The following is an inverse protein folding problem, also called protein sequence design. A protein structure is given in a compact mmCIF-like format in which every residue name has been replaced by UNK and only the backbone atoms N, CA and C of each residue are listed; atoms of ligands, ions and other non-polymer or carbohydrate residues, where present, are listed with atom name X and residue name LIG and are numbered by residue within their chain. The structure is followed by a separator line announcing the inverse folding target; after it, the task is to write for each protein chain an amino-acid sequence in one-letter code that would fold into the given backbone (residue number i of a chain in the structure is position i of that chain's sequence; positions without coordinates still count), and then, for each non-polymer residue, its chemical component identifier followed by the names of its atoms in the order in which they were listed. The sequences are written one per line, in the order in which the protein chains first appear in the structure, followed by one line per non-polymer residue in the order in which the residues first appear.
data_IF_916584359566
#
_entry.id   IF_916584359566
#
_cell.length_a   1.000
_cell.length_b   1.000
_cell.length_c   1.000
_cell.angle_alpha   90.00
_cell.angle_beta   90.00
_cell.angle_gamma   90.00
#
_symmetry.space_group_name_H-M   'P 1'
#
loop_
_entity.id
_entity.type
_entity.pdbx_description
1 polymer ?
#
# COMPACT_ATOMS: atom_id res chain seq x y z
N UNK A 1 20.22 9.15 15.27
CA UNK A 1 20.79 8.95 13.45
C UNK A 1 19.52 8.40 13.08
N UNK A 2 19.16 8.85 12.59
CA UNK A 2 18.43 8.43 11.05
C UNK A 2 17.64 9.46 9.78
N UNK A 3 18.46 10.42 9.77
CA UNK A 3 18.00 11.54 9.08
C UNK A 3 18.19 11.58 7.54
N UNK A 4 18.87 10.59 6.76
CA UNK A 4 19.22 10.02 5.66
C UNK A 4 18.29 9.30 4.95
N UNK A 5 17.64 8.87 5.74
CA UNK A 5 15.87 7.70 5.37
C UNK A 5 14.77 8.76 5.02
N UNK A 6 14.48 9.76 5.93
CA UNK A 6 13.65 10.97 5.94
C UNK A 6 13.54 11.70 4.83
N UNK A 7 14.81 12.22 4.19
CA UNK A 7 15.08 12.97 2.90
C UNK A 7 14.47 12.20 1.93
N UNK A 8 14.68 11.13 1.45
CA UNK A 8 14.44 10.29 0.22
C UNK A 8 12.84 10.68 0.13
N UNK A 9 12.08 9.55 1.15
CA UNK A 9 10.61 10.04 1.71
C UNK A 9 9.97 11.28 1.16
N UNK A 10 10.27 12.21 1.89
CA UNK A 10 9.82 13.61 1.93
C UNK A 10 9.83 14.10 0.09
N UNK A 11 11.43 13.90 -0.27
CA UNK A 11 11.43 14.09 -1.97
C UNK A 11 10.33 13.37 -3.08
N UNK A 12 10.64 12.24 -2.47
CA UNK A 12 9.18 10.98 -3.55
C UNK A 12 7.85 11.59 -3.35
N UNK A 13 7.38 12.33 -1.91
CA UNK A 13 6.72 12.81 -1.56
C UNK A 13 6.33 13.86 -2.79
N UNK A 14 6.94 15.06 -2.78
CA UNK A 14 7.00 16.09 -3.23
C UNK A 14 6.79 15.99 -4.59
N UNK A 15 7.25 14.57 -5.18
CA UNK A 15 7.56 14.62 -6.65
C UNK A 15 6.23 14.33 -7.19
N UNK A 16 5.74 12.97 -6.14
CA UNK A 16 4.13 12.82 -6.50
C UNK A 16 2.76 14.05 -6.03
N UNK A 17 3.46 15.01 -5.59
CA UNK A 17 2.41 15.95 -5.59
C UNK A 17 2.63 17.06 -6.90
N UNK A 18 3.60 16.71 -7.25
CA UNK A 18 4.41 17.47 -8.80
C UNK A 18 3.47 16.65 -9.93
N UNK A 19 3.47 15.27 -9.65
CA UNK A 19 2.79 14.73 -10.97
C UNK A 19 1.84 14.58 -10.76
N UNK A 20 1.02 14.70 -9.35
CA UNK A 20 -0.67 15.29 -9.32
C UNK A 20 -1.09 15.97 -9.78
N UNK A 21 -0.37 17.20 -9.65
CA UNK A 21 -0.49 18.83 -10.05
C UNK A 21 -0.82 18.69 -11.51
N UNK A 22 0.22 18.21 -12.12
CA UNK A 22 0.70 18.09 -13.51
C UNK A 22 -0.05 17.24 -14.58
N UNK A 23 -1.49 16.58 -14.03
CA UNK A 23 -2.12 15.51 -13.99
C UNK A 23 -1.38 13.92 -14.76
N UNK A 24 -0.17 14.09 -13.95
CA UNK A 24 0.45 12.67 -14.31
C UNK A 24 0.24 11.36 -13.48
N UNK A 25 -1.28 11.51 -13.39
CA UNK A 25 -1.60 10.18 -12.66
C UNK A 25 -1.16 9.06 -12.55
N UNK A 26 -0.54 8.67 -13.86
CA UNK A 26 0.10 7.18 -14.11
C UNK A 26 1.68 7.36 -13.26
N UNK A 27 2.43 8.71 -13.24
CA UNK A 27 3.43 8.12 -12.46
C UNK A 27 3.25 8.02 -11.28
N UNK A 28 2.58 9.27 -10.49
CA UNK A 28 2.15 9.41 -9.12
C UNK A 28 1.93 8.26 -8.57
N UNK A 29 0.84 7.41 -9.07
CA UNK A 29 0.70 6.08 -8.87
C UNK A 29 1.40 5.34 -8.60
N UNK A 30 2.27 4.88 -9.71
CA UNK A 30 3.88 4.08 -9.38
C UNK A 30 4.45 4.29 -8.99
N UNK A 31 4.97 5.71 -8.02
CA UNK A 31 5.71 5.92 -6.92
C UNK A 31 5.03 6.00 -5.71
N UNK A 32 3.73 6.22 -5.51
CA UNK A 32 3.18 5.49 -4.01
C UNK A 32 2.89 4.19 -4.18
N UNK A 33 2.87 3.42 -5.22
CA UNK A 33 2.96 2.06 -5.15
C UNK A 33 4.50 1.23 -4.41
N UNK A 34 5.74 2.38 -4.92
CA UNK A 34 6.90 2.32 -4.30
C UNK A 34 6.67 2.38 -3.17
N UNK A 35 6.76 3.25 -2.68
CA UNK A 35 6.62 3.94 -1.23
C UNK A 35 5.76 2.65 -0.36
N UNK A 36 4.28 2.67 -1.03
CA UNK A 36 3.97 1.82 -0.11
C UNK A 36 4.37 0.18 -0.17
N UNK A 37 5.04 0.02 -0.72
CA UNK A 37 6.11 -1.03 -1.22
C UNK A 37 6.85 -1.37 0.43
N UNK A 38 7.73 -0.17 0.22
CA UNK A 38 8.89 0.20 1.11
C UNK A 38 8.33 0.30 2.53
N UNK A 39 7.04 0.91 2.47
CA UNK A 39 6.13 1.12 3.82
C UNK A 39 4.93 0.62 3.78
N UNK A 40 4.97 -0.87 4.11
CA UNK A 40 3.73 -1.27 3.93
C UNK A 40 2.98 -1.11 5.36
N UNK A 41 3.11 -0.82 6.18
CA UNK A 41 2.26 -0.38 7.63
C UNK A 41 1.92 1.29 7.55
N UNK A 42 2.48 2.13 6.60
CA UNK A 42 2.08 3.53 6.70
C UNK A 42 0.46 3.67 5.95
N UNK A 43 -0.24 3.48 7.09
CA UNK A 43 -1.20 3.93 6.59
C UNK A 43 -2.00 5.01 6.15
N UNK A 44 -1.25 6.63 6.23
CA UNK A 44 -1.09 7.31 5.38
C UNK A 44 -0.90 7.46 3.86
N UNK A 45 0.31 6.48 3.51
CA UNK A 45 0.62 6.28 1.93
C UNK A 45 -0.40 5.60 1.50
N UNK A 46 -0.99 4.22 1.81
CA UNK A 46 -2.55 4.06 1.49
C UNK A 46 -3.47 4.71 1.31
N UNK A 47 -3.84 5.29 1.67
CA UNK A 47 -4.98 5.82 1.46
C UNK A 47 -4.56 7.07 0.98
N UNK A 48 -3.46 7.62 0.74
CA UNK A 48 -3.09 8.93 -0.29
C UNK A 48 -3.34 7.99 -1.51
N UNK A 49 -2.82 6.38 -2.09
CA UNK A 49 -3.24 5.58 -3.08
C UNK A 49 -4.40 5.30 -3.19
N UNK A 50 -5.04 5.08 -2.53
CA UNK A 50 -6.66 4.59 -2.80
C UNK A 50 -7.17 6.29 -3.66
N UNK A 51 -6.87 7.32 -2.39
CA UNK A 51 -7.58 8.28 -3.49
C UNK A 51 -7.34 8.66 -5.08
N UNK A 52 -5.82 8.44 -5.19
CA UNK A 52 -5.73 8.45 -6.43
C UNK A 52 -6.21 7.15 -7.61
N UNK A 53 -6.67 5.98 -7.11
CA UNK A 53 -7.10 5.19 -7.99
C UNK A 53 -8.39 5.87 -7.67
N UNK A 54 -9.59 6.53 -7.11
CA UNK A 54 -10.66 6.99 -6.91
C UNK A 54 -10.80 8.13 -8.25
N UNK A 55 -9.46 8.50 -8.33
CA UNK A 55 -9.66 9.70 -9.79
C UNK A 55 -9.68 8.62 -11.08
N UNK A 56 -9.27 7.76 -11.06
CA UNK A 56 -9.83 6.41 -12.16
C UNK A 56 -11.70 5.61 -11.61
N UNK A 57 -11.91 5.98 -11.16
CA UNK A 57 -12.53 5.35 -11.01
C UNK A 57 -12.84 3.67 -10.65
N UNK A 58 -11.68 3.19 -9.98
CA UNK A 58 -11.19 2.19 -9.81
C UNK A 58 -11.78 1.96 -8.39
N UNK A 59 -12.70 1.66 -8.12
CA UNK A 59 -13.20 1.31 -6.25
C UNK A 59 -12.54 0.48 -6.07
N UNK A 60 -12.50 -1.02 -6.74
CA UNK A 60 -11.92 -2.24 -5.79
C UNK A 60 -10.70 -1.83 -5.82
N UNK A 61 -9.60 -1.36 -6.75
CA UNK A 61 -8.57 -1.25 -6.26
C UNK A 61 -8.40 0.43 -5.28
N UNK A 62 -8.95 1.00 -5.18
CA UNK A 62 -9.37 2.17 -3.56
C UNK A 62 -9.53 1.15 -2.28
N UNK A 63 -10.62 0.34 -2.52
CA UNK A 63 -11.03 -0.62 -1.62
C UNK A 63 -10.13 -1.54 -0.84
N UNK A 64 -9.00 -2.20 -1.90
CA UNK A 64 -7.75 -2.68 -1.52
C UNK A 64 -6.70 -1.55 -0.69
N UNK A 65 -6.41 -0.81 -1.19
CA UNK A 65 -5.61 0.41 -0.16
C UNK A 65 -6.23 0.58 1.31
N UNK A 66 -7.71 0.82 0.98
CA UNK A 66 -8.51 1.70 2.57
C UNK A 66 -8.75 -0.23 3.06
N UNK A 67 -8.57 -1.26 3.27
CA UNK A 67 -9.04 -2.50 3.77
C UNK A 67 -8.58 -2.45 4.94
N UNK A 68 -7.75 -1.73 5.55
CA UNK A 68 -7.23 -1.81 6.72
C UNK A 68 -7.40 -0.73 7.99
N UNK A 69 -8.06 0.48 7.24
CA UNK A 69 -9.01 1.50 7.90
C UNK A 69 -10.02 1.47 8.27
N UNK A 70 -10.66 1.96 9.35
CA UNK A 70 -11.89 2.11 10.40
C UNK A 70 -12.93 2.86 9.24
N UNK A 71 -12.28 3.90 8.82
CA UNK A 71 -13.09 4.91 8.09
C UNK A 71 -13.38 4.56 6.82
N UNK A 72 -13.38 3.46 6.38
CA UNK A 72 -13.35 2.68 4.70
C UNK A 72 -14.49 2.73 4.14
N UNK A 73 -14.83 2.88 3.34
CA UNK A 73 -15.86 2.95 2.17
C UNK A 73 -16.45 1.76 2.13
N UNK A 74 -17.56 1.49 2.55
CA UNK A 74 -18.64 0.01 2.28
C UNK A 74 -18.50 -0.17 1.08
N UNK A 75 -18.83 0.50 0.01
CA UNK A 75 -18.78 0.11 -1.47
C UNK A 75 -17.25 -0.15 -2.47
N UNK A 76 -16.37 0.38 -1.86
CA UNK A 76 -15.25 -0.03 -2.37
C UNK A 76 -14.84 -1.20 -1.67
N UNK A 77 -14.92 -1.22 -0.19
CA UNK A 77 -14.52 -2.64 0.44
C UNK A 77 -15.14 -3.71 -0.64
N UNK A 78 -16.42 -3.74 -0.66
CA UNK A 78 -17.36 -4.89 -1.55
C UNK A 78 -16.96 -4.94 -2.72
N UNK A 79 -16.21 -4.06 -3.48
CA UNK A 79 -15.91 -3.88 -4.63
C UNK A 79 -14.59 -4.76 -4.68
N UNK A 80 -13.48 -4.58 -3.58
CA UNK A 80 -12.37 -5.43 -3.96
C UNK A 80 -12.50 -6.77 -3.01
N UNK A 81 -13.77 -6.91 -2.17
CA UNK A 81 -13.68 -8.07 -2.00
C UNK A 81 -14.42 -9.32 -2.57
N UNK A 82 -15.64 -8.51 -3.61
CA UNK A 82 -15.96 -9.30 -5.02
C UNK A 82 -14.83 -9.92 -5.82
N UNK A 83 -13.83 -8.72 -5.93
CA UNK A 83 -12.06 -9.06 -7.16
C UNK A 83 -11.89 -10.25 -6.26
N UNK A 84 -11.74 -10.44 -4.80
CA UNK A 84 -10.65 -11.49 -4.16
C UNK A 84 -11.87 -11.94 -2.89
N UNK A 85 -12.35 -13.23 -3.80
CA UNK A 85 -13.63 -13.60 -2.95
C UNK A 85 -12.93 -14.63 -1.93
N UNK A 86 -11.62 -15.00 -2.37
CA UNK A 86 -10.81 -16.13 -0.80
C UNK A 86 -9.98 -15.11 0.20
N UNK A 87 -10.30 -15.19 1.49
CA UNK A 87 -9.12 -14.60 2.30
C UNK A 87 -7.88 -14.30 1.95
N UNK A 88 -7.43 -15.32 1.46
CA UNK A 88 -6.01 -15.70 0.99
C UNK A 88 -6.14 -14.81 -0.25
N UNK A 89 -6.81 -14.41 -1.00
CA UNK A 89 -6.93 -13.98 -1.83
C UNK A 89 -6.48 -12.02 -1.83
N UNK A 90 -7.40 -12.10 -0.70
CA UNK A 90 -7.19 -10.52 -0.54
C UNK A 90 -5.57 -10.33 0.42
N UNK A 91 -5.49 -11.53 1.10
CA UNK A 91 -3.92 -11.02 2.33
C UNK A 91 -2.86 -10.92 0.92
N UNK A 92 -3.06 -11.62 -0.10
CA UNK A 92 -1.86 -11.75 -1.36
C UNK A 92 -1.93 -10.19 -1.65
N UNK A 93 -3.59 -9.86 -1.45
CA UNK A 93 -3.60 -8.43 -2.53
C UNK A 93 -3.17 -6.99 -1.77
N UNK A 94 -3.39 -7.60 -0.41
CA UNK A 94 -2.71 -6.54 0.57
C UNK A 94 -1.45 -6.37 1.08
N UNK A 95 -0.60 -7.93 1.19
CA UNK A 95 0.90 -7.72 1.07
C UNK A 95 1.90 -7.53 0.02
N UNK A 96 1.23 -7.05 -1.60
CA UNK A 96 2.34 -6.78 -2.24
C UNK A 96 3.17 -7.90 -2.53
N UNK A 97 3.06 -8.85 -3.51
CA UNK A 97 4.28 -9.66 -4.14
C UNK A 97 4.63 -9.07 -5.33
N UNK A 98 5.57 -8.12 -5.15
CA UNK A 98 6.78 -7.56 -5.79
C UNK A 98 6.95 -9.12 -6.30
N UNK A 99 6.52 -9.40 -7.43
CA UNK A 99 7.89 -10.15 -8.53
C UNK A 99 9.04 -9.59 -8.79
N UNK A 100 9.80 -10.23 -7.36
CA UNK A 100 11.73 -9.98 -7.17
C UNK A 100 12.02 -10.53 -8.59
N UNK A 101 12.49 -9.56 -9.78
CA UNK A 101 13.71 -9.77 -10.66
C UNK A 101 14.48 -10.02 -9.71
N UNK A 102 15.48 -10.98 -10.21
CA UNK A 102 16.72 -11.23 -9.13
C UNK A 102 17.67 -10.39 -8.61
N UNK A 103 17.71 -9.61 -7.29
CA UNK A 103 19.00 -9.02 -7.06
C UNK A 103 19.06 -9.96 -5.16
N UNK A 104 19.97 -10.99 -5.32
CA UNK A 104 20.53 -11.09 -3.77
C UNK A 104 20.96 -10.16 -2.73
N UNK A 105 20.36 -9.65 -1.90
CA UNK A 105 21.17 -8.66 -1.56
C UNK A 105 21.23 -9.14 0.50
N UNK A 106 22.79 -9.39 1.03
CA UNK A 106 22.28 -10.22 2.61
C UNK A 106 22.50 -8.90 3.08
N UNK A 107 21.83 -9.09 4.11
CA UNK A 107 22.44 -8.63 5.85
C UNK A 107 21.03 -7.40 6.26
N UNK A 108 20.69 -7.35 7.35
CA UNK A 108 20.20 -6.48 8.20
C UNK A 108 18.68 -6.09 7.89
N UNK A 109 17.96 -6.56 8.50
CA UNK A 109 16.44 -5.99 8.72
C UNK A 109 15.50 -7.37 9.12
N UNK A 110 15.87 -8.00 10.37
CA UNK A 110 14.65 -9.28 11.05
C UNK A 110 13.97 -8.26 11.32
N UNK A 111 12.75 -7.96 11.05
CA UNK A 111 11.59 -7.52 11.48
C UNK A 111 10.28 -6.99 11.01
N UNK A 112 9.93 -7.65 10.01
CA UNK A 112 8.77 -7.59 9.05
C UNK A 112 7.86 -8.81 8.93
N UNK A 113 7.93 -9.55 10.19
CA UNK A 113 7.06 -10.61 10.84
C UNK A 113 6.11 -10.45 11.46
N UNK A 114 6.34 -9.39 12.30
CA UNK A 114 5.68 -8.98 13.60
C UNK A 114 4.10 -8.88 12.95
N UNK A 115 4.03 -7.67 12.36
CA UNK A 115 2.38 -7.59 12.15
C UNK A 115 1.65 -8.58 11.25
N UNK A 116 2.63 -9.77 10.43
CA UNK A 116 2.38 -11.02 9.81
C UNK A 116 1.57 -12.25 10.57
N UNK A 117 2.03 -12.19 12.17
CA UNK A 117 1.67 -13.24 13.14
C UNK A 117 0.49 -12.92 14.59
N UNK A 118 0.95 -11.52 14.72
CA UNK A 118 0.20 -11.18 16.04
C UNK A 118 -0.92 -10.43 16.18
N UNK A 119 -1.28 -10.00 14.61
CA UNK A 119 -2.74 -9.44 14.45
C UNK A 119 -3.92 -10.31 14.15
N UNK A 120 -3.34 -11.91 14.03
CA UNK A 120 -4.34 -12.98 13.18
C UNK A 120 -4.21 -13.63 14.74
N UNK A 121 -4.33 -13.98 15.84
CA UNK A 121 -4.83 -14.20 17.31
C UNK A 121 -5.91 -13.98 18.12
N UNK A 122 -5.95 -12.70 17.36
CA UNK A 122 -7.41 -11.79 18.05
C UNK A 122 -8.89 -11.74 17.61
N UNK A 123 -8.85 -12.58 16.78
CA UNK A 123 -10.29 -12.46 16.05
C UNK A 123 -10.59 -13.84 15.70
N UNK A 124 -9.87 -14.60 17.31
CA UNK A 124 -10.20 -16.59 16.67
C UNK A 124 -10.61 -16.90 18.47
N UNK A 125 -11.02 -15.93 19.23
CA UNK A 125 -11.94 -16.27 20.28
C UNK A 125 -13.11 -15.73 20.18
#
# INVERSE_FOLDING_TARGET
MNDHAVMPLKDTLARVDADLAAGRIPAARQRLRGLVSSFPSDLTLRRRLAEVYRLYDEPAEAGRWMYLEEDRDPAETAAFETRYVTTSGRMRALGGRGRNHGRRMPGHGARVLAIWVNGLLALFE
#
